data_IF_011272649039
#
_entry.id   IF_011272649039
#
_cell.length_a   1.000
_cell.length_b   1.000
_cell.length_c   1.000
_cell.angle_alpha   90.00
_cell.angle_beta   90.00
_cell.angle_gamma   90.00
#
_symmetry.space_group_name_H-M   'P 1'
#
loop_
_entity.id
_entity.type
_entity.pdbx_description
1 polymer ?
#
# COMPACT_ATOMS: atom_id res chain seq x y z
N UNK A 1 -8.32 -1.87 14.90
CA UNK A 1 -8.09 -0.91 13.69
C UNK A 1 -8.94 -1.60 12.54
N UNK A 2 -10.18 -2.96 12.65
CA UNK A 2 -10.61 -3.02 11.68
C UNK A 2 -11.80 -2.23 10.89
N UNK A 3 -12.53 -1.33 11.95
CA UNK A 3 -12.79 -0.45 11.03
C UNK A 3 -12.23 0.64 9.76
N UNK A 4 -10.83 1.27 10.98
CA UNK A 4 -9.53 2.02 10.07
C UNK A 4 -9.73 1.46 8.19
N UNK A 5 -9.14 0.35 8.86
CA UNK A 5 -8.56 -0.18 7.67
C UNK A 5 -9.64 -0.66 6.50
N UNK A 6 -11.06 -1.34 7.23
CA UNK A 6 -12.08 -1.06 5.92
C UNK A 6 -12.65 -0.11 5.85
N UNK A 7 -12.27 0.72 6.40
CA UNK A 7 -13.07 2.17 5.50
C UNK A 7 -13.38 2.57 3.95
N UNK A 8 -12.04 1.50 3.67
CA UNK A 8 -12.10 1.67 1.58
C UNK A 8 -13.48 1.31 0.99
N UNK A 9 -14.34 0.46 1.99
CA UNK A 9 -15.44 -0.51 1.26
C UNK A 9 -16.24 1.02 1.11
N UNK A 10 -16.23 2.14 2.15
CA UNK A 10 -17.55 3.25 1.78
C UNK A 10 -16.79 4.03 0.82
N UNK A 11 -15.64 3.90 0.29
CA UNK A 11 -15.80 4.86 -0.88
C UNK A 11 -16.14 4.61 -1.80
N UNK A 12 -17.37 3.59 -2.36
CA UNK A 12 -17.91 3.51 -3.25
C UNK A 12 -17.19 3.24 -4.62
N UNK A 13 -15.34 2.93 -4.96
CA UNK A 13 -15.11 2.50 -5.98
C UNK A 13 -14.43 1.45 -6.12
N UNK A 14 -14.67 0.78 -7.50
CA UNK A 14 -14.36 -0.46 -8.10
C UNK A 14 -12.85 -0.68 -8.06
N UNK A 15 -12.36 0.26 -8.33
CA UNK A 15 -11.07 0.31 -8.72
C UNK A 15 -9.96 1.41 -8.59
N UNK A 16 -8.93 1.75 -7.87
CA UNK A 16 -8.06 2.88 -7.97
C UNK A 16 -6.91 2.82 -8.78
N UNK A 17 -6.57 3.96 -9.76
CA UNK A 17 -5.87 4.24 -10.59
C UNK A 17 -4.15 4.35 -8.92
N UNK A 18 -4.71 5.23 -8.32
CA UNK A 18 -3.33 5.47 -6.98
C UNK A 18 -3.83 5.51 -6.03
N UNK A 19 -3.25 5.03 -4.89
CA UNK A 19 -3.42 4.95 -3.88
C UNK A 19 -2.16 5.45 -3.19
N UNK A 20 -1.92 6.85 -2.26
CA UNK A 20 -1.23 6.90 -0.68
C UNK A 20 -1.94 6.05 0.36
N UNK A 21 -1.02 5.29 1.17
CA UNK A 21 -1.04 4.64 2.29
C UNK A 21 -0.03 5.31 3.27
N UNK A 22 -0.26 6.38 3.85
CA UNK A 22 0.39 6.97 5.18
C UNK A 22 -0.31 7.89 6.45
N UNK A 23 -0.85 6.54 6.55
CA UNK A 23 -1.90 6.47 8.10
C UNK A 23 -1.32 5.54 8.89
N UNK A 24 -2.33 5.18 10.06
CA UNK A 24 -1.69 3.92 11.06
C UNK A 24 -1.86 2.19 9.85
N UNK A 25 -1.42 1.29 10.61
CA UNK A 25 -1.48 0.20 9.84
C UNK A 25 -1.64 -0.21 8.35
N UNK A 26 -0.37 0.55 7.88
CA UNK A 26 -0.13 0.46 6.61
C UNK A 26 -0.14 -0.86 6.21
N UNK A 27 0.39 -1.75 6.40
CA UNK A 27 0.65 -3.07 5.97
C UNK A 27 -0.99 -3.35 5.59
N UNK A 28 -1.81 -3.74 6.84
CA UNK A 28 -3.24 -4.09 6.61
C UNK A 28 -4.10 -3.75 5.48
N UNK A 29 -3.62 -2.26 5.80
CA UNK A 29 -4.09 -1.18 4.71
C UNK A 29 -3.58 -1.82 3.17
N UNK A 30 -2.65 -2.24 2.78
CA UNK A 30 -1.68 -2.11 1.76
C UNK A 30 -2.70 -3.53 1.15
N UNK A 31 -2.30 -4.80 2.14
CA UNK A 31 -3.68 -5.63 2.22
C UNK A 31 -4.85 -5.82 1.83
N UNK A 32 -6.24 -4.97 2.32
CA UNK A 32 -7.03 -4.63 2.20
C UNK A 32 -7.57 -3.80 1.12
N UNK A 33 -6.46 -2.98 0.57
CA UNK A 33 -6.43 -2.06 -0.68
C UNK A 33 -6.14 -3.14 -1.82
N UNK A 34 -5.97 -4.49 -1.72
CA UNK A 34 -5.19 -5.41 -3.15
C UNK A 34 -6.65 -5.56 -4.01
N UNK A 35 -8.13 -5.77 -3.50
CA UNK A 35 -8.95 -6.33 -4.15
C UNK A 35 -9.76 -4.95 -4.94
N UNK A 36 -9.24 -3.77 -4.75
CA UNK A 36 -9.50 -2.85 -5.31
C UNK A 36 -8.22 -2.10 -6.40
N UNK A 37 -7.42 -2.92 -7.08
CA UNK A 37 -6.01 -2.61 -7.69
C UNK A 37 -6.58 -3.52 -8.54
N UNK A 38 -5.70 -3.07 -10.02
CA UNK A 38 -5.76 -3.68 -10.97
C UNK A 38 -4.12 -3.44 -11.27
N UNK A 39 -3.77 -4.15 -12.67
CA UNK A 39 -2.36 -4.37 -13.25
C UNK A 39 -2.03 -2.83 -13.16
N UNK A 40 -2.59 -1.54 -13.55
CA UNK A 40 -1.99 -0.28 -14.02
C UNK A 40 -2.21 0.11 -12.84
N UNK A 41 -2.63 -0.12 -10.95
CA UNK A 41 -2.92 0.48 -10.09
C UNK A 41 -1.07 0.88 -9.50
N UNK A 42 -1.09 1.78 -8.95
CA UNK A 42 0.36 2.31 -8.54
C UNK A 42 -0.29 2.00 -6.76
N UNK A 43 0.76 1.57 -5.68
CA UNK A 43 0.19 2.28 -4.33
C UNK A 43 1.73 2.51 -3.88
N UNK A 44 1.26 3.67 -2.95
CA UNK A 44 2.36 4.47 -2.66
C UNK A 44 2.29 4.54 -0.97
N UNK A 45 3.30 3.58 -0.17
CA UNK A 45 3.72 3.93 1.16
C UNK A 45 4.86 4.59 1.45
N UNK A 46 4.22 5.02 2.52
CA UNK A 46 4.87 6.28 3.21
C UNK A 46 6.14 5.95 4.79
N UNK A 47 6.60 6.06 5.05
CA UNK A 47 7.61 5.49 6.03
C UNK A 47 7.97 4.13 5.63
N UNK A 48 7.97 4.27 4.43
CA UNK A 48 8.65 2.36 4.07
C UNK A 48 10.03 2.52 4.40
N UNK A 49 10.39 1.57 5.06
CA UNK A 49 11.68 1.31 5.96
C UNK A 49 11.99 -0.15 5.64
N UNK A 50 13.17 -0.80 5.67
CA UNK A 50 13.31 -2.07 5.39
C UNK A 50 13.13 -3.22 6.65
N UNK A 51 12.78 -2.55 7.43
CA UNK A 51 11.94 -3.34 8.47
C UNK A 51 11.14 -4.62 8.44
N UNK A 52 11.49 -5.98 9.03
CA UNK A 52 10.57 -6.49 8.61
C UNK A 52 9.36 -7.09 8.47
N UNK A 53 8.50 -5.79 9.57
CA UNK A 53 6.97 -6.01 9.21
C UNK A 53 6.77 -5.32 7.93
N UNK A 54 7.28 -4.35 6.89
CA UNK A 54 6.93 -4.07 6.02
C UNK A 54 7.20 -5.42 4.79
N UNK A 55 7.76 -5.60 5.04
CA UNK A 55 8.47 -7.10 4.45
C UNK A 55 7.40 -8.09 3.90
N UNK A 56 6.56 -7.96 4.48
CA UNK A 56 5.29 -8.64 4.14
C UNK A 56 4.47 -8.14 3.03
N UNK A 57 4.49 -6.84 2.63
CA UNK A 57 3.59 -6.29 1.35
C UNK A 57 4.80 -6.32 0.53
N UNK A 58 5.68 -6.11 -0.04
CA UNK A 58 7.07 -6.34 -0.47
C UNK A 58 6.98 -8.24 -1.30
N UNK A 59 6.94 -8.91 -0.24
CA UNK A 59 7.23 -10.53 -0.23
C UNK A 59 6.08 -10.91 -0.81
N UNK A 60 4.81 -10.85 -0.82
CA UNK A 60 3.47 -11.54 -1.17
C UNK A 60 2.65 -10.69 -1.97
N UNK A 61 2.34 -9.51 -2.03
CA UNK A 61 2.07 -9.08 -2.88
C UNK A 61 2.12 -8.27 -3.93
N UNK A 62 3.00 -7.27 -3.60
CA UNK A 62 3.45 -6.34 -4.42
C UNK A 62 4.37 -6.33 -4.68
N UNK A 63 5.62 -5.71 -5.61
CA UNK A 63 6.58 -5.60 -6.56
C UNK A 63 6.76 -3.84 -6.59
N UNK A 64 8.44 -4.19 -5.97
CA UNK A 64 8.65 -2.24 -5.63
C UNK A 64 9.07 -2.15 -7.01
N UNK A 65 8.41 -0.94 -7.35
CA UNK A 65 8.99 -0.21 -8.40
C UNK A 65 9.17 1.12 -8.49
N UNK A 66 9.47 1.48 -7.51
CA UNK A 66 10.48 2.75 -6.76
C UNK A 66 10.92 2.61 -5.51
N UNK A 67 11.68 3.33 -4.59
CA UNK A 67 11.91 3.48 -3.34
C UNK A 67 12.57 4.98 -3.32
N UNK A 68 12.30 5.84 -2.21
CA UNK A 68 13.14 6.57 -1.60
C UNK A 68 13.91 6.26 -0.28
N UNK A 69 15.15 6.61 -0.39
CA UNK A 69 16.02 6.09 1.18
C UNK A 69 16.46 7.85 2.05
N UNK A 70 16.51 8.49 1.50
CA UNK A 70 16.85 9.86 2.08
C UNK A 70 15.51 11.06 2.54
N UNK A 71 15.48 11.02 3.54
CA UNK A 71 14.76 12.29 4.01
C UNK A 71 13.02 11.19 4.41
N UNK A 72 12.11 11.85 4.43
CA UNK A 72 10.87 11.35 4.83
C UNK A 72 10.88 10.13 3.75
N UNK A 73 10.58 8.65 4.01
CA UNK A 73 10.61 7.24 2.92
C UNK A 73 9.22 7.32 2.04
N UNK A 74 9.45 6.95 0.88
CA UNK A 74 8.38 6.54 0.13
C UNK A 74 8.50 5.23 -0.79
N UNK A 75 7.64 4.56 -0.46
CA UNK A 75 7.82 3.47 -1.52
C UNK A 75 6.92 2.82 -2.48
N UNK A 76 7.01 3.22 -3.81
CA UNK A 76 5.91 3.51 -4.67
C UNK A 76 5.72 1.47 -5.69
N UNK A 77 4.80 0.98 -5.46
CA UNK A 77 4.21 -0.35 -5.68
C UNK A 77 3.47 -0.86 -6.71
N UNK A 78 3.60 -2.00 -7.32
CA UNK A 78 2.42 -2.31 -8.54
C UNK A 78 2.11 -3.67 -7.73
N UNK A 79 0.90 -3.99 -7.72
CA UNK A 79 0.26 -5.66 -7.49
C UNK A 79 1.04 -7.10 -8.49
N UNK A 80 1.56 -7.53 -7.66
CA UNK A 80 2.07 -8.74 -8.66
C UNK A 80 1.34 -9.70 -9.58
#
# INVERSE_FOLDING_TARGET
FHDYINAVHSLNVNKFDRVLIDGRARVDCAFEISSYLDKNSIIFVHDYTNRDYYSNISKKYYKIIFQTYEGQTLAAFKLR
#
